data_IF_656023759913
#
_entry.id   IF_656023759913
#
_cell.length_a   1.000
_cell.length_b   1.000
_cell.length_c   1.000
_cell.angle_alpha   90.00
_cell.angle_beta   90.00
_cell.angle_gamma   90.00
#
_symmetry.space_group_name_H-M   'P 1'
#
loop_
_entity.id
_entity.type
_entity.pdbx_description
1 polymer ?
#
# COMPACT_ATOMS: atom_id res chain seq x y z
N UNK A 1 68.63 14.62 16.22
CA UNK A 1 68.47 12.71 16.06
C UNK A 1 67.71 12.48 14.83
N UNK A 2 68.17 12.37 13.76
CA UNK A 2 67.35 12.00 12.80
C UNK A 2 66.91 10.10 12.31
N UNK A 3 65.70 9.85 12.45
CA UNK A 3 64.90 8.55 12.22
C UNK A 3 65.10 8.03 10.93
N UNK A 4 65.55 7.64 10.04
CA UNK A 4 65.23 6.72 8.76
C UNK A 4 64.27 6.16 8.36
N UNK A 5 63.61 6.05 7.24
CA UNK A 5 63.10 5.53 6.61
C UNK A 5 62.06 4.37 7.54
N UNK A 6 60.73 4.67 6.88
CA UNK A 6 59.47 3.62 6.63
C UNK A 6 59.34 3.48 5.27
N UNK A 7 59.35 2.24 4.60
CA UNK A 7 59.44 1.89 3.62
C UNK A 7 57.86 1.93 3.38
N UNK A 8 56.86 2.61 2.44
CA UNK A 8 55.19 2.27 1.70
C UNK A 8 55.36 1.59 1.34
N UNK A 9 55.10 -0.10 2.04
CA UNK A 9 53.70 -0.84 1.68
C UNK A 9 53.11 -0.48 0.80
N UNK A 10 53.37 -0.93 -0.33
CA UNK A 10 51.63 -0.43 -1.70
C UNK A 10 50.76 -1.57 -1.68
N UNK A 11 50.14 -1.74 -0.46
CA UNK A 11 49.15 -2.72 -0.41
C UNK A 11 48.31 -2.38 -1.64
N UNK A 12 48.16 -3.65 -2.36
CA UNK A 12 47.27 -3.98 -3.70
C UNK A 12 45.85 -3.51 -3.07
N UNK A 13 44.98 -2.73 -4.35
CA UNK A 13 43.65 -2.95 -4.29
C UNK A 13 42.97 -3.90 -4.37
N UNK A 14 41.49 -4.66 -3.43
CA UNK A 14 40.87 -5.70 -4.11
C UNK A 14 40.50 -5.89 -4.78
N UNK A 15 40.13 -7.05 -6.27
CA UNK A 15 39.64 -6.56 -7.05
C UNK A 15 38.36 -6.00 -6.86
N UNK A 16 37.69 -5.58 -7.49
CA UNK A 16 36.64 -5.15 -8.03
C UNK A 16 35.19 -5.88 -7.85
N UNK A 17 34.33 -5.95 -7.24
CA UNK A 17 33.19 -7.03 -7.16
C UNK A 17 32.35 -6.30 -8.11
N UNK A 18 32.19 -6.98 -9.82
CA UNK A 18 31.54 -6.71 -10.81
C UNK A 18 30.44 -7.50 -10.39
N UNK A 19 29.08 -6.22 -9.26
CA UNK A 19 27.50 -6.41 -9.59
C UNK A 19 27.07 -6.91 -10.93
N UNK A 20 26.41 -7.78 -10.91
CA UNK A 20 25.66 -8.35 -11.77
C UNK A 20 24.22 -7.50 -12.23
N UNK A 21 24.76 -7.12 -13.93
CA UNK A 21 23.85 -6.03 -14.34
C UNK A 21 22.84 -6.14 -14.30
N UNK A 22 21.49 -4.44 -13.65
CA UNK A 22 20.84 -4.02 -13.88
C UNK A 22 20.02 -4.42 -14.63
N UNK A 23 19.28 -5.91 -14.90
CA UNK A 23 17.91 -6.00 -15.52
C UNK A 23 16.91 -4.95 -15.26
N UNK A 24 16.89 -3.96 -16.12
CA UNK A 24 15.60 -3.44 -16.11
C UNK A 24 14.36 -4.42 -16.11
N UNK A 25 14.16 -4.65 -15.14
CA UNK A 25 12.88 -5.32 -15.62
C UNK A 25 11.75 -4.46 -15.86
N UNK A 26 11.60 -4.10 -17.18
CA UNK A 26 10.14 -3.39 -17.46
C UNK A 26 9.20 -3.56 -16.22
N UNK A 27 9.14 -2.48 -15.94
CA UNK A 27 6.85 -2.51 -15.02
C UNK A 27 5.95 -3.12 -16.18
N UNK A 28 5.58 -4.35 -15.09
CA UNK A 28 4.30 -4.41 -16.21
C UNK A 28 3.56 -3.48 -16.86
N UNK A 29 2.91 -3.13 -17.83
CA UNK A 29 2.39 -1.73 -18.03
C UNK A 29 1.49 -2.35 -18.16
N UNK A 30 0.29 -1.92 -17.22
CA UNK A 30 -0.47 -2.37 -16.10
C UNK A 30 -1.71 -2.15 -18.30
N UNK A 31 -2.39 -3.18 -18.56
CA UNK A 31 -3.17 -3.65 -19.34
C UNK A 31 -4.24 -2.58 -18.80
N UNK A 32 -4.36 -1.55 -19.92
CA UNK A 32 -5.87 -0.76 -20.03
C UNK A 32 -7.20 -1.51 -20.04
N UNK A 33 -7.34 -1.88 -18.91
CA UNK A 33 -8.11 -2.54 -18.13
C UNK A 33 -9.36 -1.49 -18.74
N UNK A 34 -10.91 -2.17 -19.20
CA UNK A 34 -12.01 -1.27 -19.00
C UNK A 34 -12.64 -0.95 -17.98
N UNK A 35 -13.45 -0.28 -17.16
CA UNK A 35 -13.54 0.36 -16.22
C UNK A 35 -13.78 -0.63 -15.18
N UNK A 36 -12.71 -0.57 -13.82
CA UNK A 36 -12.50 -2.14 -13.53
C UNK A 36 -14.59 -2.71 -12.84
N UNK A 37 -14.79 -3.01 -12.85
CA UNK A 37 -16.22 -3.24 -12.14
C UNK A 37 -16.33 -2.96 -10.87
N UNK A 38 -16.83 -2.35 -10.18
CA UNK A 38 -17.06 -1.83 -9.25
C UNK A 38 -18.44 -2.24 -8.33
N UNK A 39 -18.36 -2.38 -6.86
CA UNK A 39 -19.27 -2.50 -5.60
C UNK A 39 -19.63 -1.72 -4.61
N UNK A 40 -20.22 -0.81 -4.89
CA UNK A 40 -20.43 0.27 -3.57
C UNK A 40 -21.65 -0.05 -2.39
N UNK A 41 -21.09 -0.13 -1.44
CA UNK A 41 -21.88 0.02 0.05
C UNK A 41 -21.85 0.80 0.76
N UNK A 42 -23.16 1.13 1.17
CA UNK A 42 -23.26 1.99 2.49
C UNK A 42 -23.00 1.04 3.75
N UNK A 43 -22.11 1.97 4.10
CA UNK A 43 -22.10 0.85 5.59
C UNK A 43 -22.64 1.94 6.99
N UNK A 44 -24.06 1.55 7.45
CA UNK A 44 -24.84 3.05 8.17
C UNK A 44 -24.10 2.72 9.47
N UNK A 45 -23.54 4.01 10.25
CA UNK A 45 -23.00 4.27 11.68
C UNK A 45 -24.31 4.41 12.78
N UNK A 46 -23.96 4.33 14.10
CA UNK A 46 -24.74 4.44 15.32
C UNK A 46 -24.98 5.81 15.43
N UNK A 47 -25.48 6.30 16.50
CA UNK A 47 -26.35 7.55 16.84
C UNK A 47 -24.82 8.73 16.85
N UNK A 48 -23.90 8.42 17.74
CA UNK A 48 -22.76 8.75 17.69
C UNK A 48 -21.90 9.29 15.97
N UNK A 49 -21.27 10.55 16.11
CA UNK A 49 -20.53 11.12 14.96
C UNK A 49 -19.32 9.79 14.58
N UNK A 50 -18.69 9.80 13.69
CA UNK A 50 -17.88 9.03 13.90
C UNK A 50 -16.62 10.00 12.85
N UNK A 51 -15.56 9.42 13.12
CA UNK A 51 -14.20 10.42 12.70
C UNK A 51 -13.76 9.09 12.40
N UNK A 52 -13.64 8.39 10.54
CA UNK A 52 -12.51 8.00 10.18
C UNK A 52 -11.22 7.61 9.95
N UNK A 53 -10.65 9.41 10.02
CA UNK A 53 -9.31 9.20 10.15
C UNK A 53 -8.68 9.75 11.57
N UNK A 54 -9.12 9.61 12.60
CA UNK A 54 -8.90 9.82 13.79
C UNK A 54 -9.08 7.82 13.78
N UNK A 55 -9.97 7.56 13.79
CA UNK A 55 -10.13 6.19 14.22
C UNK A 55 -8.99 5.07 13.90
N UNK A 56 -8.52 5.55 12.41
CA UNK A 56 -7.59 4.79 11.79
C UNK A 56 -5.81 5.48 12.71
N UNK A 57 -6.01 6.42 12.26
CA UNK A 57 -4.83 6.95 13.38
C UNK A 57 -4.59 6.58 14.44
N UNK A 58 -5.59 7.06 15.40
CA UNK A 58 -5.34 6.34 16.94
C UNK A 58 -5.19 4.67 17.31
N UNK A 59 -5.87 4.31 16.56
CA UNK A 59 -5.95 2.44 16.58
C UNK A 59 -4.48 2.00 15.85
N UNK A 60 -4.10 3.34 15.07
CA UNK A 60 -2.94 2.28 14.16
C UNK A 60 -3.26 1.42 13.02
N UNK A 61 -4.70 1.72 12.20
CA UNK A 61 -4.95 0.79 11.39
C UNK A 61 -4.34 0.38 10.23
N UNK A 62 -3.31 1.59 9.67
CA UNK A 62 -2.61 2.06 8.92
C UNK A 62 -1.47 0.73 9.17
N UNK A 63 -1.12 0.55 10.26
CA UNK A 63 0.30 0.19 10.32
C UNK A 63 0.00 -1.71 10.19
N UNK A 64 -1.66 -2.18 10.57
CA UNK A 64 -2.27 -3.30 10.37
C UNK A 64 -1.94 -3.99 8.87
N UNK A 65 -0.52 -4.10 8.38
CA UNK A 65 -0.62 -4.72 6.82
C UNK A 65 -1.13 -5.63 6.67
N UNK A 66 -2.04 -6.02 5.21
CA UNK A 66 -2.33 -5.05 4.16
C UNK A 66 -2.63 -3.37 4.16
N UNK A 67 -3.09 -3.28 4.90
CA UNK A 67 -3.86 -1.93 5.34
C UNK A 67 -3.26 -0.61 4.89
N UNK A 68 -3.55 0.13 4.13
CA UNK A 68 -2.70 1.84 3.89
C UNK A 68 -3.78 2.33 3.80
N UNK A 69 -3.24 3.68 4.73
CA UNK A 69 -3.99 5.04 4.40
C UNK A 69 -3.75 5.96 3.30
N UNK A 70 -4.62 6.86 2.45
CA UNK A 70 -4.26 7.21 1.62
C UNK A 70 -4.99 8.50 2.13
N UNK A 71 -3.75 9.59 2.79
CA UNK A 71 -4.35 10.92 3.21
C UNK A 71 -4.90 12.15 2.05
N UNK A 72 -4.45 11.78 0.70
CA UNK A 72 -5.15 12.65 -0.07
C UNK A 72 -6.60 12.09 -0.27
N UNK A 73 -7.04 11.24 -0.40
CA UNK A 73 -8.16 10.25 -0.41
C UNK A 73 -8.86 10.52 0.71
N UNK A 74 -8.57 10.22 1.78
CA UNK A 74 -8.88 10.68 2.96
C UNK A 74 -9.72 9.13 3.62
N UNK A 75 -9.10 7.53 2.98
CA UNK A 75 -9.44 6.86 2.76
C UNK A 75 -8.73 5.21 3.46
N UNK A 76 -9.46 4.47 4.00
CA UNK A 76 -8.26 3.16 4.25
C UNK A 76 -8.69 2.36 2.92
N UNK A 77 -7.67 2.10 2.55
CA UNK A 77 -7.19 1.14 1.71
C UNK A 77 -7.02 -0.23 2.47
N UNK A 78 -7.57 -1.06 1.82
CA UNK A 78 -7.41 -2.74 2.18
C UNK A 78 -8.01 -3.67 1.44
N UNK A 79 -7.18 -4.55 0.95
CA UNK A 79 -7.52 -6.36 0.39
C UNK A 79 -8.76 -7.01 1.58
N UNK A 80 -10.12 -7.07 0.60
CA UNK A 80 -10.84 -7.86 0.95
C UNK A 80 -10.69 -9.38 0.72
N UNK A 81 -10.85 -10.01 1.61
CA UNK A 81 -10.86 -11.85 0.89
C UNK A 81 -12.07 -12.37 0.58
N UNK A 82 -12.62 -12.96 -0.23
CA UNK A 82 -13.78 -13.23 -0.84
C UNK A 82 -14.37 -14.59 -0.08
N UNK A 83 -15.35 -14.45 0.10
CA UNK A 83 -15.69 -16.34 1.06
C UNK A 83 -16.26 -16.98 0.51
N UNK A 84 -16.26 -16.90 -0.46
CA UNK A 84 -16.54 -17.90 -1.66
C UNK A 84 -14.84 -17.80 -2.27
N UNK A 85 -14.42 -17.54 -2.17
CA UNK A 85 -12.86 -17.72 -2.90
C UNK A 85 -11.77 -17.54 -1.78
N UNK A 86 -11.48 -18.35 -1.24
CA UNK A 86 -10.37 -18.18 -0.26
C UNK A 86 -9.04 -17.51 -0.63
N UNK A 87 -8.48 -17.51 -2.09
CA UNK A 87 -7.71 -17.59 -2.67
C UNK A 87 -7.14 -16.00 -3.19
N UNK A 88 -8.39 -15.50 -3.59
CA UNK A 88 -8.84 -14.33 -4.05
C UNK A 88 -8.89 -13.12 -3.05
N UNK A 89 -8.21 -11.78 -3.49
CA UNK A 89 -8.16 -10.87 -2.90
C UNK A 89 -8.52 -9.73 -3.89
N UNK A 90 -9.68 -8.77 -3.41
CA UNK A 90 -10.04 -7.34 -3.65
C UNK A 90 -9.95 -6.51 -3.02
N UNK A 91 -9.42 -5.53 -3.96
CA UNK A 91 -9.22 -4.19 -3.45
C UNK A 91 -10.10 -3.02 -2.10
N UNK A 92 -10.75 -2.88 -1.24
CA UNK A 92 -11.97 -2.33 -0.90
C UNK A 92 -11.05 -1.06 -0.37
N UNK A 93 -11.93 0.33 -0.70
CA UNK A 93 -11.49 1.53 -0.16
C UNK A 93 -12.57 2.30 0.74
N UNK A 94 -12.13 2.00 2.00
CA UNK A 94 -13.38 2.70 2.92
C UNK A 94 -13.36 4.15 2.92
N UNK A 95 -14.13 4.67 2.45
CA UNK A 95 -14.16 6.57 2.74
C UNK A 95 -15.34 7.03 3.74
N UNK A 96 -15.21 8.51 4.18
CA UNK A 96 -16.56 9.16 4.79
C UNK A 96 -17.79 8.48 3.50
N UNK A 97 -18.89 8.78 3.85
CA UNK A 97 -19.83 8.73 2.61
C UNK A 97 -20.38 10.26 2.36
N UNK A 98 -20.16 10.76 1.34
CA UNK A 98 -20.11 12.00 0.73
C UNK A 98 -21.57 12.80 1.39
N UNK A 99 -22.92 12.55 1.52
CA UNK A 99 -23.70 12.87 1.90
C UNK A 99 -24.06 12.90 3.52
N UNK A 100 -23.23 11.99 3.91
CA UNK A 100 -23.51 11.24 5.52
C UNK A 100 -21.94 11.06 6.19
N UNK A 101 -21.40 12.53 5.94
CA UNK A 101 -19.65 12.13 6.58
C UNK A 101 -19.55 11.08 8.08
N UNK A 102 -20.26 11.82 8.82
CA UNK A 102 -20.12 11.20 10.03
C UNK A 102 -21.07 10.21 10.46
N UNK A 103 -22.30 9.69 9.88
CA UNK A 103 -23.59 8.77 9.64
C UNK A 103 -22.84 7.33 9.13
N UNK A 104 -22.40 7.47 7.87
CA UNK A 104 -21.78 6.25 7.18
C UNK A 104 -20.83 6.63 6.54
N UNK A 105 -20.46 4.93 6.22
CA UNK A 105 -18.94 5.11 5.55
C UNK A 105 -19.15 4.58 4.44
N UNK A 106 -18.83 5.05 3.18
CA UNK A 106 -18.79 4.16 1.76
C UNK A 106 -17.49 3.11 1.37
N UNK A 107 -18.16 1.87 1.44
CA UNK A 107 -16.68 0.97 0.97
C UNK A 107 -17.35 0.39 -0.61
N UNK A 108 -16.15 0.83 -1.14
CA UNK A 108 -15.60 0.84 -2.84
C UNK A 108 -14.92 -0.50 -2.77
N UNK A 109 -15.32 -1.56 -3.27
CA UNK A 109 -14.55 -2.62 -3.78
C UNK A 109 -14.06 -2.75 -5.11
N UNK A 110 -13.03 -2.80 -5.68
CA UNK A 110 -12.74 -2.88 -7.09
C UNK A 110 -12.54 -4.09 -7.24
N UNK A 111 -12.19 -4.50 -9.01
CA UNK A 111 -12.58 -6.09 -9.31
C UNK A 111 -13.53 -6.78 -9.00
N UNK A 112 -14.62 -5.97 -9.02
CA UNK A 112 -16.09 -6.30 -8.39
C UNK A 112 -16.74 -7.65 -9.85
N UNK A 113 -16.20 -7.54 -10.79
CA UNK A 113 -16.00 -8.97 -11.98
C UNK A 113 -15.63 -10.25 -11.26
N UNK A 114 -14.87 -10.11 -10.30
CA UNK A 114 -14.35 -11.45 -10.00
C UNK A 114 -15.36 -12.17 -9.02
N UNK A 115 -16.63 -11.40 -8.40
CA UNK A 115 -17.94 -11.48 -7.84
C UNK A 115 -18.94 -12.36 -9.19
N UNK A 116 -18.54 -12.16 -10.09
CA UNK A 116 -19.57 -12.61 -11.03
C UNK A 116 -19.64 -14.35 -10.99
#
# INVERSE_FOLDING_TARGET
>A
WTVPGAAAALESPPPAYSLPGTQETAMPTTPEGGPAARVELELPLGAAPFDLEAAVCSHGLFMMAPNRWDPASRALLRPLRLASDRSRSLLARVSRHPARPSRALLVSVLGADALS
#
